data_IF_612082294841
#
_entry.id   IF_612082294841
#
_cell.length_a   1.000
_cell.length_b   1.000
_cell.length_c   1.000
_cell.angle_alpha   90.00
_cell.angle_beta   90.00
_cell.angle_gamma   90.00
#
_symmetry.space_group_name_H-M   'P 1'
#
loop_
_entity.id
_entity.type
_entity.pdbx_description
1 polymer ?
#
# COMPACT_ATOMS: atom_id res chain seq x y z
N UNK A 1 -26.70 44.14 -19.44
CA UNK A 1 -25.58 43.03 -20.27
C UNK A 1 -25.11 42.84 -18.76
N UNK A 2 -24.86 43.76 -17.85
CA UNK A 2 -23.49 43.58 -16.71
C UNK A 2 -24.36 43.31 -15.63
N UNK A 3 -25.37 42.81 -15.30
CA UNK A 3 -26.09 42.43 -14.26
C UNK A 3 -25.92 40.93 -14.13
N UNK A 4 -26.23 39.83 -15.19
CA UNK A 4 -26.19 39.01 -15.24
C UNK A 4 -24.97 37.93 -15.03
N UNK A 5 -23.98 38.55 -15.11
CA UNK A 5 -22.24 37.93 -15.18
C UNK A 5 -21.86 37.77 -13.71
N UNK A 6 -22.06 39.17 -12.81
CA UNK A 6 -21.83 39.28 -11.58
C UNK A 6 -22.59 37.98 -10.68
N UNK A 7 -23.97 38.05 -10.98
CA UNK A 7 -24.45 36.68 -10.25
C UNK A 7 -24.13 35.25 -10.54
N UNK A 8 -23.49 35.18 -11.70
CA UNK A 8 -23.12 34.03 -12.04
C UNK A 8 -21.33 33.81 -11.74
N UNK A 9 -20.49 34.65 -11.10
CA UNK A 9 -19.74 35.08 -10.48
C UNK A 9 -19.45 34.44 -9.33
N UNK A 10 -20.90 35.07 -8.15
CA UNK A 10 -21.19 34.69 -7.12
C UNK A 10 -21.11 33.67 -6.56
N UNK A 11 -21.30 32.62 -7.28
CA UNK A 11 -22.48 31.75 -7.68
C UNK A 11 -21.31 30.42 -7.87
N UNK A 12 -20.52 30.53 -8.92
CA UNK A 12 -19.29 30.01 -8.80
C UNK A 12 -18.18 29.53 -7.35
N UNK A 13 -18.30 31.10 -6.89
CA UNK A 13 -17.42 31.12 -5.44
C UNK A 13 -17.96 31.05 -4.50
N UNK A 14 -19.07 30.46 -4.16
CA UNK A 14 -19.73 30.12 -3.29
C UNK A 14 -19.69 28.71 -3.34
N UNK A 15 -19.91 27.88 -4.88
CA UNK A 15 -19.42 26.50 -4.83
C UNK A 15 -18.28 25.87 -4.25
N UNK A 16 -17.55 26.40 -5.04
CA UNK A 16 -15.65 26.58 -4.54
C UNK A 16 -15.51 26.41 -3.13
N UNK A 17 -15.95 27.88 -3.10
CA UNK A 17 -15.73 27.82 -0.86
C UNK A 17 -16.79 26.96 -0.35
N UNK A 18 -17.62 26.86 -0.57
CA UNK A 18 -18.04 24.96 -0.05
C UNK A 18 -17.57 23.73 -0.04
N UNK A 19 -17.12 23.36 -1.46
CA UNK A 19 -16.71 22.06 -1.56
C UNK A 19 -15.00 22.23 -0.62
N UNK A 20 -14.15 23.33 -1.09
CA UNK A 20 -12.79 23.51 0.19
C UNK A 20 -13.49 23.53 1.40
N UNK A 21 -13.83 24.08 1.81
CA UNK A 21 -14.09 23.91 3.32
C UNK A 21 -14.89 22.40 3.98
N UNK A 22 -15.37 21.44 3.21
CA UNK A 22 -15.64 20.65 3.75
C UNK A 22 -14.68 19.54 3.37
N UNK A 23 -13.93 19.81 2.22
CA UNK A 23 -12.91 19.08 2.64
C UNK A 23 -11.86 19.09 3.32
N UNK A 24 -11.37 20.33 3.99
CA UNK A 24 -10.92 21.20 4.79
C UNK A 24 -11.21 20.49 6.55
N UNK A 25 -12.83 20.52 6.27
CA UNK A 25 -13.49 19.59 7.57
C UNK A 25 -13.21 17.97 7.62
N UNK A 26 -13.10 16.93 6.29
CA UNK A 26 -13.10 15.67 6.41
C UNK A 26 -11.49 15.59 7.04
N UNK A 27 -10.07 16.46 6.20
CA UNK A 27 -9.03 16.25 7.01
C UNK A 27 -8.80 17.28 8.51
N UNK A 28 -9.29 17.87 8.89
CA UNK A 28 -9.33 18.27 10.48
C UNK A 28 -10.13 17.50 11.19
N UNK A 29 -10.61 16.32 11.32
CA UNK A 29 -11.31 15.38 11.71
C UNK A 29 -10.67 14.07 12.22
N UNK A 30 -9.52 14.23 11.77
CA UNK A 30 -8.44 12.76 11.64
C UNK A 30 -7.63 13.38 12.34
N UNK A 31 -7.64 14.44 13.33
CA UNK A 31 -6.13 14.80 14.02
C UNK A 31 -6.48 14.95 15.70
N UNK A 32 -6.19 13.36 16.03
CA UNK A 32 -6.45 13.22 17.85
C UNK A 32 -7.74 12.70 18.41
N UNK A 33 -7.36 11.48 18.46
CA UNK A 33 -7.64 10.92 20.24
C UNK A 33 -6.39 10.13 19.86
N UNK A 34 -5.90 9.96 21.43
CA UNK A 34 -4.79 9.56 22.05
C UNK A 34 -5.71 8.08 22.58
N UNK A 35 -4.87 7.29 22.41
CA UNK A 35 -5.43 5.64 22.83
C UNK A 35 -5.25 6.02 24.50
N UNK A 36 -6.13 5.15 25.04
CA UNK A 36 -6.05 5.67 26.30
C UNK A 36 -4.98 3.89 27.00
N UNK A 37 -4.18 4.73 28.18
CA UNK A 37 -3.49 3.71 28.91
C UNK A 37 -4.72 2.31 29.02
N UNK A 38 -3.23 1.17 28.68
CA UNK A 38 -3.74 -0.14 28.97
C UNK A 38 -2.76 -0.43 30.35
N UNK A 39 -3.32 -0.77 31.52
CA UNK A 39 -2.82 -1.63 32.63
C UNK A 39 -2.31 -3.24 32.18
N UNK A 40 -1.18 -2.55 32.56
CA UNK A 40 -0.36 -4.26 32.38
C UNK A 40 -0.79 -5.17 33.70
N UNK A 41 -1.44 -6.62 33.71
CA UNK A 41 -1.47 -7.22 35.15
C UNK A 41 -0.20 -8.30 34.57
N UNK A 42 0.54 -8.28 35.31
CA UNK A 42 2.47 -9.07 35.88
C UNK A 42 2.05 -10.20 35.54
N UNK A 43 2.20 -10.85 34.41
CA UNK A 43 2.14 -12.48 34.68
C UNK A 43 3.41 -13.09 35.53
N UNK A 44 3.03 -14.09 35.93
CA UNK A 44 4.74 -14.27 36.97
C UNK A 44 5.52 -15.52 36.36
N UNK A 45 7.06 -14.99 37.42
CA UNK A 45 8.29 -15.49 36.39
C UNK A 45 8.22 -17.14 36.09
N UNK A 46 8.49 -17.29 34.75
CA UNK A 46 8.60 -18.77 34.28
C UNK A 46 9.76 -19.54 34.89
N UNK A 47 10.13 -20.14 35.48
CA UNK A 47 11.24 -21.04 35.74
C UNK A 47 12.00 -21.77 34.39
N UNK A 48 13.12 -20.72 33.66
CA UNK A 48 14.05 -21.98 32.84
C UNK A 48 14.81 -22.64 33.39
N UNK A 49 13.93 -24.16 32.88
CA UNK A 49 15.02 -25.24 32.52
C UNK A 49 16.08 -25.05 31.38
N UNK A 50 17.56 -24.79 31.73
CA UNK A 50 18.47 -24.73 30.80
C UNK A 50 18.11 -25.96 29.42
N UNK A 51 18.42 -25.38 28.55
CA UNK A 51 18.09 -26.58 27.42
C UNK A 51 19.42 -26.51 26.74
N UNK A 52 20.17 -27.80 26.42
CA UNK A 52 21.63 -27.98 25.91
C UNK A 52 21.67 -27.33 24.18
N UNK A 53 23.08 -26.42 24.08
CA UNK A 53 23.38 -25.69 23.55
C UNK A 53 22.72 -25.85 22.03
N UNK A 54 21.59 -24.94 21.78
CA UNK A 54 21.41 -24.91 20.16
C UNK A 54 21.99 -23.75 19.37
N UNK A 55 22.76 -24.06 18.44
CA UNK A 55 23.56 -23.92 17.39
C UNK A 55 22.69 -22.52 17.50
N UNK A 56 23.57 -21.05 17.02
CA UNK A 56 22.37 -19.56 16.47
C UNK A 56 21.45 -20.44 15.42
N UNK A 57 20.20 -20.30 15.56
CA UNK A 57 19.62 -20.34 14.05
C UNK A 57 19.28 -19.34 13.48
N UNK A 58 20.10 -18.89 12.06
CA UNK A 58 19.43 -17.44 11.79
C UNK A 58 18.39 -16.90 11.99
N UNK A 59 18.18 -15.89 11.99
CA UNK A 59 16.69 -15.24 12.08
C UNK A 59 16.15 -15.40 10.60
N UNK A 60 14.79 -15.67 10.61
CA UNK A 60 14.17 -15.87 9.48
C UNK A 60 14.07 -15.22 8.05
N UNK A 61 14.25 -14.83 7.32
CA UNK A 61 13.93 -13.67 5.83
C UNK A 61 13.17 -12.62 6.04
N UNK A 62 12.05 -13.19 6.69
CA UNK A 62 11.08 -12.12 6.84
C UNK A 62 10.15 -13.21 8.37
N UNK A 63 9.45 -12.23 8.55
CA UNK A 63 8.22 -12.55 9.67
C UNK A 63 7.09 -12.15 9.56
N UNK A 64 5.88 -12.86 10.33
CA UNK A 64 4.27 -12.03 10.20
C UNK A 64 4.29 -11.80 11.82
N UNK A 65 3.99 -10.93 12.17
CA UNK A 65 3.71 -10.39 13.78
C UNK A 65 2.64 -9.77 13.64
N UNK A 66 1.63 -10.63 14.97
CA UNK A 66 0.13 -10.16 15.06
C UNK A 66 0.55 -9.00 15.74
N UNK A 67 0.15 -7.48 16.03
CA UNK A 67 0.04 -6.34 16.41
C UNK A 67 -1.04 -6.47 17.16
N UNK A 68 -2.24 -6.22 17.02
CA UNK A 68 -3.74 -6.11 17.67
C UNK A 68 -4.83 -7.24 16.59
N UNK A 69 -6.03 -6.72 17.12
CA UNK A 69 -7.09 -8.12 16.38
C UNK A 69 -7.53 -7.27 14.99
N UNK A 70 -6.58 -6.03 14.49
CA UNK A 70 -7.10 -5.93 12.97
C UNK A 70 -5.74 -5.93 12.28
N UNK A 71 -4.72 -5.90 12.69
CA UNK A 71 -3.58 -5.55 11.88
C UNK A 71 -2.38 -6.44 12.33
N UNK A 72 -1.59 -6.92 11.58
CA UNK A 72 -0.97 -7.94 11.47
C UNK A 72 0.62 -7.04 10.76
N UNK A 73 1.90 -7.11 11.30
CA UNK A 73 3.16 -6.44 10.69
C UNK A 73 3.85 -7.75 10.09
N UNK A 74 3.91 -7.20 8.86
CA UNK A 74 4.94 -7.91 8.10
C UNK A 74 6.58 -7.31 7.82
N UNK A 75 7.67 -7.70 8.42
CA UNK A 75 8.85 -7.63 8.56
C UNK A 75 9.81 -8.43 7.66
N UNK A 76 10.30 -7.98 6.92
CA UNK A 76 11.83 -8.02 6.07
C UNK A 76 12.83 -8.28 6.70
N UNK A 77 14.02 -8.91 6.83
CA UNK A 77 15.14 -8.67 7.44
C UNK A 77 16.12 -9.05 6.41
N UNK A 78 15.85 -9.32 5.24
CA UNK A 78 16.90 -9.02 4.27
C UNK A 78 16.95 -7.54 3.97
N UNK A 79 15.86 -6.83 3.82
CA UNK A 79 15.60 -5.72 3.35
C UNK A 79 15.38 -4.44 4.26
N UNK A 80 15.34 -5.01 5.32
CA UNK A 80 14.94 -4.07 6.42
C UNK A 80 14.33 -3.11 6.49
N UNK A 81 13.13 -3.50 6.16
CA UNK A 81 11.44 -2.55 6.57
C UNK A 81 10.38 -3.63 7.15
N UNK A 82 9.57 -2.97 7.74
CA UNK A 82 8.38 -3.48 7.89
C UNK A 82 7.04 -2.53 7.49
N UNK A 83 5.81 -3.49 7.42
CA UNK A 83 4.57 -2.81 6.63
C UNK A 83 3.60 -3.39 7.88
N UNK A 84 2.56 -2.72 7.95
CA UNK A 84 1.35 -3.17 8.62
C UNK A 84 0.60 -3.67 7.10
N UNK A 85 -0.31 -4.74 7.42
CA UNK A 85 -1.46 -4.92 6.78
C UNK A 85 -2.36 -5.40 7.68
N UNK A 86 -4.25 -5.60 7.16
CA UNK A 86 -4.80 -5.85 7.45
C UNK A 86 -5.00 -7.84 8.00
N UNK A 87 -5.77 -7.84 8.85
CA UNK A 87 -5.91 -9.40 9.11
C UNK A 87 -6.86 -9.39 7.91
N UNK A 88 -7.87 -8.91 7.91
CA UNK A 88 -9.19 -9.41 7.16
C UNK A 88 -9.62 -7.83 6.40
N UNK A 89 -9.91 -8.33 5.11
CA UNK A 89 -9.80 -6.66 4.18
C UNK A 89 -11.90 -7.23 3.30
N UNK A 90 -12.39 -6.15 3.03
CA UNK A 90 -13.68 -6.07 2.11
C UNK A 90 -13.15 -6.45 0.99
N UNK A 91 -13.57 -7.18 0.07
CA UNK A 91 -13.21 -7.37 -1.58
C UNK A 91 -14.73 -7.69 -2.50
N UNK A 92 -14.49 -7.48 -3.37
CA UNK A 92 -15.75 -7.28 -4.08
C UNK A 92 -16.54 -8.79 -4.44
N UNK A 93 -15.26 -9.86 -4.70
CA UNK A 93 -15.71 -10.98 -4.37
C UNK A 93 -15.26 -11.78 -3.73
N UNK A 94 -15.58 -11.22 -2.18
CA UNK A 94 -15.16 -11.54 -0.62
C UNK A 94 -16.73 -12.59 -0.43
N UNK A 95 -17.60 -12.77 -1.49
CA UNK A 95 -18.37 -13.84 -1.07
C UNK A 95 -19.47 -14.09 -2.37
N UNK A 96 -20.51 -14.65 -2.01
CA UNK A 96 -21.82 -15.11 -3.06
C UNK A 96 -22.96 -15.08 -2.65
N UNK A 97 -24.05 -14.97 -3.21
CA UNK A 97 -24.93 -15.23 -3.05
C UNK A 97 -25.86 -16.71 -3.47
N UNK A 98 -26.93 -17.67 -3.38
CA UNK A 98 -27.53 -19.01 -3.35
C UNK A 98 -27.50 -19.07 -4.60
N UNK A 99 -27.70 -17.98 -5.69
CA UNK A 99 -27.68 -18.49 -6.83
C UNK A 99 -25.97 -17.43 -7.86
N UNK A 100 -24.73 -17.32 -7.20
CA UNK A 100 -23.84 -17.94 -8.13
C UNK A 100 -23.16 -16.35 -8.05
N UNK A 101 -24.15 -15.09 -7.50
CA UNK A 101 -23.82 -14.08 -7.57
C UNK A 101 -22.76 -13.20 -6.78
N UNK A 102 -21.50 -13.10 -7.10
CA UNK A 102 -20.18 -12.19 -6.27
C UNK A 102 -21.15 -11.03 -5.44
N UNK A 103 -20.62 -10.98 -4.08
CA UNK A 103 -20.90 -9.93 -3.34
C UNK A 103 -19.91 -9.61 -2.32
N UNK A 104 -19.29 -8.88 -1.78
CA UNK A 104 -18.44 -7.63 -1.21
C UNK A 104 -18.93 -8.73 -0.18
N UNK A 105 -17.34 -8.89 0.29
CA UNK A 105 -17.09 -9.78 1.99
C UNK A 105 -15.84 -9.48 2.15
N UNK A 106 -15.55 -10.14 3.51
CA UNK A 106 -14.09 -9.96 4.13
C UNK A 106 -13.86 -11.63 4.27
N UNK A 107 -12.49 -11.32 3.60
CA UNK A 107 -11.38 -12.27 3.50
C UNK A 107 -9.87 -12.14 3.84
N UNK A 108 -9.48 -13.09 4.27
CA UNK A 108 -8.37 -12.99 4.99
C UNK A 108 -7.11 -12.46 4.11
N UNK A 109 -6.23 -11.75 4.64
CA UNK A 109 -5.50 -11.03 3.90
C UNK A 109 -3.62 -11.92 4.24
N UNK A 110 -2.80 -12.02 3.09
CA UNK A 110 -2.09 -12.99 3.59
C UNK A 110 -0.72 -11.94 3.04
N UNK A 111 0.72 -12.68 3.18
CA UNK A 111 1.91 -12.42 2.30
C UNK A 111 1.99 -13.48 1.56
N UNK A 112 2.33 -13.06 0.39
CA UNK A 112 3.17 -14.05 -0.64
C UNK A 112 4.38 -13.91 -0.87
N UNK A 113 5.50 -14.58 -0.41
CA UNK A 113 6.60 -14.05 -1.24
C UNK A 113 7.51 -14.86 -2.05
N UNK A 114 7.54 -14.08 -3.22
CA UNK A 114 8.32 -14.60 -4.39
C UNK A 114 9.71 -14.11 -4.68
N UNK A 115 11.22 -14.47 -4.34
CA UNK A 115 12.34 -13.59 -4.32
C UNK A 115 12.52 -12.85 -3.74
N UNK A 116 12.61 -11.30 -4.01
CA UNK A 116 12.55 -10.01 -3.74
C UNK A 116 11.28 -8.97 -4.26
N UNK A 117 10.14 -9.41 -3.98
CA UNK A 117 8.64 -9.24 -3.76
C UNK A 117 8.11 -10.09 -2.57
N UNK A 118 7.20 -9.12 -2.27
CA UNK A 118 6.47 -9.78 -0.98
C UNK A 118 4.48 -9.25 -2.25
N UNK A 119 3.90 -9.60 -1.93
CA UNK A 119 2.57 -9.81 -2.25
C UNK A 119 1.80 -9.68 -1.19
N UNK A 120 1.04 -8.73 -1.03
CA UNK A 120 0.27 -8.67 0.16
C UNK A 120 -1.47 -8.59 -0.84
N UNK A 121 -2.13 -9.69 -0.61
CA UNK A 121 -2.92 -10.18 -1.30
C UNK A 121 -3.96 -10.83 0.00
N UNK A 122 -5.61 -11.07 -0.65
CA UNK A 122 -6.25 -11.95 -0.02
C UNK A 122 -5.89 -13.77 0.14
N UNK A 123 -5.88 -14.75 1.32
CA UNK A 123 -5.75 -15.77 1.42
C UNK A 123 -6.24 -16.84 0.73
N UNK A 124 -7.60 -16.23 0.09
CA UNK A 124 -8.62 -17.04 -0.65
C UNK A 124 -9.53 -16.06 -1.49
N UNK A 125 -10.08 -16.65 -2.27
CA UNK A 125 -11.06 -15.92 -2.65
C UNK A 125 -12.53 -16.79 -3.59
N UNK A 126 -14.02 -16.49 -3.66
CA UNK A 126 -14.90 -17.45 -4.27
C UNK A 126 -14.32 -17.44 -5.87
N UNK A 127 -14.60 -18.50 -6.41
CA UNK A 127 -14.77 -18.80 -8.16
C UNK A 127 -16.38 -18.61 -8.68
N UNK A 128 -16.30 -18.46 -9.76
CA UNK A 128 -17.69 -18.29 -10.34
C UNK A 128 -18.52 -19.90 -10.08
N UNK A 129 -18.44 -20.73 -9.67
CA UNK A 129 -19.40 -21.76 -8.69
C UNK A 129 -19.57 -21.38 -7.61
N UNK A 130 -18.71 -20.18 -7.11
CA UNK A 130 -19.13 -19.81 -5.64
C UNK A 130 -18.29 -20.80 -4.43
N UNK A 131 -17.38 -21.62 -4.80
CA UNK A 131 -16.44 -22.30 -3.90
C UNK A 131 -15.24 -20.97 -3.89
N UNK A 132 -15.03 -21.61 -2.11
CA UNK A 132 -13.67 -20.54 -1.61
C UNK A 132 -12.49 -21.23 -2.07
N UNK A 133 -11.59 -20.52 -3.03
CA UNK A 133 -10.38 -21.25 -3.40
C UNK A 133 -9.15 -20.40 -2.76
N UNK A 134 -8.60 -21.29 -2.65
CA UNK A 134 -6.79 -20.76 -1.75
C UNK A 134 -6.32 -19.99 -2.58
N UNK A 135 -5.84 -18.51 -2.68
CA UNK A 135 -5.05 -18.01 -3.33
C UNK A 135 -3.74 -18.49 -3.15
N UNK A 136 -3.02 -18.87 -4.52
CA UNK A 136 -1.78 -19.25 -4.92
C UNK A 136 -0.59 -17.87 -5.81
N UNK A 137 0.48 -18.26 -5.67
CA UNK A 137 1.34 -17.36 -6.18
C UNK A 137 1.33 -17.07 -8.08
N UNK A 138 0.97 -18.22 -8.67
CA UNK A 138 0.28 -18.28 -9.54
C UNK A 138 -0.91 -17.33 -9.87
N UNK A 139 -1.78 -17.40 -9.07
CA UNK A 139 -2.96 -16.60 -9.23
C UNK A 139 -2.57 -15.35 -9.03
N UNK A 140 -1.80 -15.02 -8.07
CA UNK A 140 -1.48 -13.46 -8.35
C UNK A 140 -1.01 -13.01 -9.40
N UNK A 141 -0.14 -13.79 -9.94
CA UNK A 141 0.20 -13.19 -11.54
C UNK A 141 -0.50 -13.47 -12.63
N UNK A 142 -1.98 -13.96 -12.45
CA UNK A 142 -2.71 -13.72 -13.70
C UNK A 142 -3.63 -12.64 -13.87
N UNK A 143 -3.46 -12.10 -15.00
CA UNK A 143 -3.66 -10.77 -14.99
C UNK A 143 -5.61 -11.08 -14.96
N UNK A 144 -5.93 -11.89 -15.00
CA UNK A 144 -7.35 -12.16 -14.52
C UNK A 144 -7.96 -12.33 -12.86
N UNK A 145 -6.72 -12.16 -12.02
CA UNK A 145 -7.17 -12.16 -11.13
C UNK A 145 -8.09 -11.01 -10.55
N UNK A 146 -8.65 -11.42 -9.46
CA UNK A 146 -10.16 -10.56 -9.23
C UNK A 146 -10.26 -10.07 -8.08
N UNK A 147 -9.04 -9.74 -7.27
CA UNK A 147 -8.76 -9.96 -6.22
C UNK A 147 -7.52 -9.30 -6.33
N UNK A 148 -7.49 -7.58 -5.45
CA UNK A 148 -6.70 -6.43 -5.16
C UNK A 148 -5.20 -7.37 -4.95
N UNK A 149 -4.23 -7.17 -4.99
CA UNK A 149 -2.64 -7.07 -5.04
C UNK A 149 -1.80 -6.61 -4.71
N UNK A 150 -1.20 -6.27 -4.11
CA UNK A 150 0.02 -4.83 -3.44
C UNK A 150 1.18 -5.46 -3.61
N UNK A 151 2.03 -5.53 -4.60
CA UNK A 151 3.82 -5.84 -4.87
C UNK A 151 4.41 -5.29 -4.42
N UNK A 152 5.12 -5.19 -3.44
CA UNK A 152 6.31 -4.86 -2.89
C UNK A 152 7.39 -5.25 -3.41
N UNK A 153 7.87 -4.70 -4.47
CA UNK A 153 9.21 -4.66 -5.75
C UNK A 153 10.10 -4.01 -4.48
N UNK A 154 11.27 -5.03 -3.85
CA UNK A 154 12.10 -4.70 -3.17
C UNK A 154 13.27 -4.59 -3.88
N UNK A 155 14.76 -3.83 -3.69
CA UNK A 155 15.99 -3.38 -4.48
C UNK A 155 17.15 -2.89 -3.70
N UNK A 156 18.17 -3.83 -3.92
CA UNK A 156 19.31 -3.10 -3.44
C UNK A 156 19.67 -2.11 -4.52
N UNK A 157 20.17 -0.79 -4.51
CA UNK A 157 20.56 0.12 -5.36
C UNK A 157 21.77 1.33 -4.40
N UNK A 158 23.00 1.45 -5.22
CA UNK A 158 24.49 1.46 -4.63
C UNK A 158 23.90 2.87 -4.63
N UNK A 159 23.47 3.52 -5.46
CA UNK A 159 23.47 5.11 -6.45
C UNK A 159 22.01 5.29 -7.05
N UNK A 160 22.30 6.78 -7.61
CA UNK A 160 21.21 7.61 -7.92
C UNK A 160 20.91 6.58 -9.25
N UNK A 161 21.73 6.18 -10.07
CA UNK A 161 22.05 5.99 -11.15
C UNK A 161 21.26 5.08 -11.37
N UNK A 162 21.47 3.59 -9.96
CA UNK A 162 20.63 2.35 -10.09
C UNK A 162 19.43 2.53 -9.03
N UNK A 163 19.11 3.79 -8.93
CA UNK A 163 17.84 3.96 -8.33
C UNK A 163 16.83 4.21 -9.96
N UNK A 164 17.49 5.29 -10.72
CA UNK A 164 16.69 5.51 -11.85
C UNK A 164 16.66 4.43 -12.89
N UNK A 165 17.45 3.45 -12.46
CA UNK A 165 17.33 1.92 -13.25
C UNK A 165 15.93 1.13 -13.05
N UNK A 166 15.97 1.27 -10.98
CA UNK A 166 14.74 0.89 -10.74
C UNK A 166 13.65 1.73 -10.93
N UNK A 167 13.44 2.93 -10.94
CA UNK A 167 12.31 3.41 -11.54
C UNK A 167 11.64 2.84 -12.77
N UNK A 168 12.92 2.65 -13.72
CA UNK A 168 12.24 2.44 -15.50
C UNK A 168 12.01 1.29 -15.56
N UNK A 169 12.26 0.07 -14.63
CA UNK A 169 12.07 -1.29 -14.55
C UNK A 169 10.43 -1.91 -14.07
N UNK A 170 10.62 -0.76 -12.97
CA UNK A 170 8.72 -0.79 -12.24
C UNK A 170 7.88 0.24 -13.22
N UNK A 171 7.88 1.47 -13.60
CA UNK A 171 7.19 2.31 -14.38
C UNK A 171 7.50 2.49 -15.38
N UNK A 172 8.45 1.65 -16.59
CA UNK A 172 8.42 2.07 -18.02
C UNK A 172 9.74 3.00 -18.27
N UNK A 173 10.59 2.76 -19.86
CA UNK A 173 12.01 2.56 -19.82
C UNK A 173 12.24 4.36 -19.94
N UNK A 174 11.09 5.09 -20.54
CA UNK A 174 10.88 6.02 -20.17
C UNK A 174 10.43 6.94 -19.13
N UNK A 175 10.45 6.94 -17.95
CA UNK A 175 10.50 7.15 -16.65
C UNK A 175 11.76 7.95 -16.34
N UNK A 176 11.94 8.57 -16.16
CA UNK A 176 13.17 9.03 -15.08
C UNK A 176 12.99 9.47 -13.57
N UNK A 177 14.10 9.22 -12.50
CA UNK A 177 13.97 9.98 -11.52
C UNK A 177 13.79 11.37 -11.44
N UNK A 178 12.26 11.01 -10.39
CA UNK A 178 11.92 12.24 -10.14
C UNK A 178 12.32 13.24 -8.64
N UNK A 179 11.64 13.91 -8.18
CA UNK A 179 11.93 14.56 -6.64
C UNK A 179 12.33 13.49 -5.72
N UNK A 180 13.53 13.87 -4.78
CA UNK A 180 13.66 12.88 -3.30
C UNK A 180 13.20 13.21 -2.46
N UNK A 181 12.35 13.40 -1.72
CA UNK A 181 11.53 13.87 -0.68
C UNK A 181 11.81 13.30 0.88
N UNK A 182 13.12 13.78 1.54
CA UNK A 182 13.13 13.41 2.62
C UNK A 182 11.73 13.34 3.49
N UNK A 183 12.13 11.99 4.38
CA UNK A 183 11.10 11.49 5.16
C UNK A 183 11.30 12.34 7.10
N UNK A 184 10.87 11.61 7.98
CA UNK A 184 11.24 12.12 9.42
C UNK A 184 12.28 11.27 9.79
N UNK A 185 12.40 9.98 8.75
CA UNK A 185 13.65 9.46 9.12
C UNK A 185 14.70 9.61 8.33
N UNK A 186 15.58 10.10 9.03
CA UNK A 186 17.59 10.33 8.38
C UNK A 186 17.94 9.46 7.62
N UNK A 187 18.05 9.61 6.48
CA UNK A 187 18.72 9.14 4.87
C UNK A 187 17.63 8.20 3.99
N UNK A 188 16.02 8.51 4.52
CA UNK A 188 14.70 8.01 4.36
C UNK A 188 14.13 8.91 3.46
N UNK A 189 13.95 8.49 2.31
CA UNK A 189 13.24 9.52 0.97
C UNK A 189 11.90 8.57 0.35
N UNK A 190 10.87 9.54 0.22
CA UNK A 190 9.97 9.58 -0.95
C UNK A 190 10.05 9.62 -2.16
N UNK A 191 10.32 8.79 -2.97
CA UNK A 191 11.32 9.39 -4.20
C UNK A 191 9.83 9.13 -5.58
N UNK A 192 9.91 10.01 -6.14
CA UNK A 192 8.79 10.27 -7.12
C UNK A 192 9.57 9.86 -8.47
N UNK A 193 8.33 9.00 -9.32
CA UNK A 193 8.64 8.76 -10.70
C UNK A 193 8.16 9.79 -11.69
N UNK A 194 8.65 10.45 -12.33
CA UNK A 194 8.37 11.75 -13.58
C UNK A 194 8.75 11.18 -14.69
N UNK A 195 7.82 11.56 -15.99
CA UNK A 195 7.50 11.75 -17.05
C UNK A 195 8.15 12.77 -17.36
N UNK A 196 9.62 12.72 -18.75
CA UNK A 196 10.37 13.58 -18.88
C UNK A 196 9.83 15.07 -19.88
N UNK A 197 8.43 14.59 -20.21
CA UNK A 197 7.94 15.65 -20.81
C UNK A 197 7.09 16.63 -20.34
N UNK A 198 5.86 17.02 -20.43
CA UNK A 198 5.15 17.85 -20.75
C UNK A 198 4.08 18.01 -19.50
N UNK A 199 3.68 18.18 -19.00
CA UNK A 199 2.64 17.47 -17.63
C UNK A 199 1.16 17.67 -18.53
N UNK A 200 1.02 18.52 -19.44
CA UNK A 200 -0.01 18.74 -19.94
C UNK A 200 0.31 17.76 -21.85
N UNK A 201 1.07 17.10 -21.45
CA UNK A 201 1.24 15.99 -22.69
C UNK A 201 0.51 15.22 -23.10
N UNK A 202 -0.03 14.86 -23.67
CA UNK A 202 -2.06 13.65 -23.97
C UNK A 202 -1.18 12.16 -23.43
N UNK A 203 -2.10 11.65 -23.24
CA UNK A 203 -1.65 10.17 -22.56
C UNK A 203 -1.26 9.04 -24.43
N UNK A 204 -1.49 10.08 -25.23
CA UNK A 204 -0.73 9.27 -26.16
C UNK A 204 0.56 9.76 -26.43
N UNK A 205 1.32 10.82 -26.46
CA UNK A 205 2.22 11.14 -26.51
C UNK A 205 3.18 10.38 -25.02
N UNK A 206 2.47 11.00 -24.15
CA UNK A 206 3.10 9.70 -22.59
C UNK A 206 3.08 8.39 -22.88
N UNK A 207 2.36 7.50 -23.79
CA UNK A 207 2.44 6.26 -23.91
C UNK A 207 3.79 5.54 -25.11
N UNK A 208 3.94 6.73 -26.15
CA UNK A 208 5.13 7.09 -26.81
C UNK A 208 6.25 6.65 -26.22
N UNK A 209 6.09 7.44 -24.89
CA UNK A 209 7.39 7.46 -24.17
C UNK A 209 7.57 6.70 -23.33
N UNK A 210 6.68 5.27 -23.29
CA UNK A 210 7.42 4.38 -22.41
C UNK A 210 6.84 4.56 -20.72
N UNK A 211 6.42 5.94 -20.23
CA UNK A 211 6.15 6.67 -18.59
C UNK A 211 5.05 6.46 -18.70
N UNK A 212 4.40 5.42 -18.71
CA UNK A 212 2.58 5.90 -18.20
C UNK A 212 2.15 5.69 -17.01
N UNK A 213 2.56 6.42 -16.26
CA UNK A 213 1.96 6.55 -14.48
C UNK A 213 0.59 7.05 -14.80
N UNK A 214 -0.37 6.47 -14.59
CA UNK A 214 -2.00 6.52 -14.35
C UNK A 214 -2.50 6.22 -13.37
N UNK A 215 -2.03 6.09 -11.97
CA UNK A 215 -2.34 4.92 -10.98
C UNK A 215 -1.08 6.12 -9.75
N UNK A 216 -2.37 6.07 -8.80
CA UNK A 216 -1.11 6.17 -7.18
C UNK A 216 -0.12 4.68 -7.12
N UNK A 217 1.04 5.43 -6.43
CA UNK A 217 2.29 4.44 -6.18
C UNK A 217 2.73 5.14 -5.54
N UNK A 218 3.39 4.06 -4.51
CA UNK A 218 4.64 4.47 -3.93
C UNK A 218 6.02 3.93 -4.24
N UNK A 219 7.85 4.80 -3.80
CA UNK A 219 8.27 4.57 -3.88
C UNK A 219 9.34 5.24 -2.87
N UNK A 220 9.92 4.10 -2.10
CA UNK A 220 10.82 4.49 -0.56
C UNK A 220 12.01 3.93 -0.67
N UNK A 221 12.93 4.98 -0.39
CA UNK A 221 14.51 4.86 -0.76
C UNK A 221 15.14 5.20 0.71
N UNK A 222 15.77 4.26 1.13
CA UNK A 222 16.75 4.12 2.42
C UNK A 222 18.08 4.18 1.56
N UNK A 223 18.85 5.80 1.53
CA UNK A 223 19.88 5.81 1.09
C UNK A 223 21.31 5.01 1.97
N UNK A 224 20.86 4.81 3.50
CA UNK A 224 22.17 4.91 4.22
C UNK A 224 22.06 2.92 3.64
N UNK A 225 21.15 2.00 3.87
CA UNK A 225 21.14 1.12 3.89
C UNK A 225 21.51 0.17 2.17
N UNK A 226 21.40 1.54 0.94
CA UNK A 226 20.57 1.52 -0.14
C UNK A 226 19.58 0.37 -0.30
N UNK A 227 18.56 0.51 -0.09
CA UNK A 227 17.34 -0.40 -0.33
C UNK A 227 16.35 0.72 -0.66
N UNK A 228 15.91 0.29 -2.14
CA UNK A 228 14.28 1.00 -2.57
C UNK A 228 13.34 0.02 -2.31
N UNK A 229 12.27 0.39 -2.03
CA UNK A 229 10.78 -0.52 -2.30
C UNK A 229 9.84 -0.21 -3.30
N UNK A 230 9.11 -0.05 -3.78
CA UNK A 230 7.95 0.38 -4.58
C UNK A 230 6.53 -0.82 -4.65
N UNK A 231 5.68 0.02 -4.74
CA UNK A 231 4.14 -0.91 -4.89
C UNK A 231 3.56 0.16 -5.69
N UNK A 232 2.35 -0.66 -6.42
CA UNK A 232 1.50 0.08 -7.37
C UNK A 232 0.07 -0.26 -6.27
N UNK A 233 -0.29 0.95 -6.07
CA UNK A 233 -1.15 0.87 -5.21
C UNK A 233 -2.98 1.07 -5.94
N UNK A 234 -3.08 1.60 -7.33
CA UNK A 234 -3.78 1.48 -8.59
C UNK A 234 -4.65 2.73 -8.47
N UNK A 235 -5.88 2.77 -8.89
CA UNK A 235 -7.02 3.95 -9.03
C UNK A 235 -7.88 4.00 -8.13
N UNK A 236 -7.98 2.95 -7.55
CA UNK A 236 -9.06 2.86 -6.24
C UNK A 236 -8.36 1.80 -5.09
N UNK A 237 -9.16 1.51 -3.80
CA UNK A 237 -8.51 0.98 -3.21
C UNK A 237 -8.39 -0.47 -2.80
N UNK A 238 -6.90 -0.88 -2.63
CA UNK A 238 -6.92 -1.69 -2.79
C UNK A 238 -7.27 -3.01 -1.53
N UNK A 239 -7.31 -2.62 0.06
CA UNK A 239 -7.91 -3.46 1.41
C UNK A 239 -8.87 -2.63 1.87
N UNK A 240 -10.35 -2.75 1.44
CA UNK A 240 -11.21 -1.68 2.43
C UNK A 240 -11.55 -2.46 3.70
N UNK A 241 -11.82 -1.57 4.72
CA UNK A 241 -12.36 -1.71 5.82
C UNK A 241 -13.49 -2.45 6.08
N UNK A 242 -14.31 -1.58 5.58
CA UNK A 242 -15.85 -1.82 5.56
C UNK A 242 -16.24 -2.55 3.50
N UNK A 243 -17.33 -3.16 3.37
CA UNK A 243 -18.03 -3.55 2.46
C UNK A 243 -19.02 -2.78 2.04
N UNK A 244 -19.30 -1.43 2.09
CA UNK A 244 -19.79 -0.30 0.99
C UNK A 244 -18.58 0.57 0.65
N UNK A 245 -17.38 -0.15 1.23
CA UNK A 245 -16.04 0.59 0.33
C UNK A 245 -15.75 2.02 0.78
N UNK A 246 -16.56 2.76 1.93
CA UNK A 246 -16.41 4.06 2.15
C UNK A 246 -15.39 4.24 3.23
N UNK A 247 -14.57 2.97 3.44
CA UNK A 247 -13.49 3.21 4.62
C UNK A 247 -12.48 1.87 3.65
N UNK A 248 -11.05 2.32 3.80
CA UNK A 248 -9.71 1.61 3.47
C UNK A 248 -8.79 1.46 4.20
N UNK A 249 -7.95 0.76 4.24
CA UNK A 249 -6.64 0.62 4.84
C UNK A 249 -5.48 0.83 4.48
N UNK A 250 -5.63 1.19 2.75
CA UNK A 250 -4.31 1.65 1.60
C UNK A 250 -3.72 2.73 2.76
N UNK A 251 -4.30 4.06 3.02
CA UNK A 251 -3.91 4.32 3.48
C UNK A 251 -2.68 4.68 5.02
N UNK A 252 -3.22 4.04 5.85
CA UNK A 252 -2.83 3.46 7.04
C UNK A 252 -1.42 2.41 6.53
N UNK A 253 -1.67 1.28 5.89
CA UNK A 253 -0.85 0.58 5.26
C UNK A 253 0.57 1.32 4.64
N UNK A 254 0.43 2.25 3.68
CA UNK A 254 1.34 3.19 3.45
C UNK A 254 2.07 3.91 4.60
N UNK A 255 1.37 4.91 5.45
CA UNK A 255 2.03 5.44 6.66
C UNK A 255 2.73 4.56 7.58
N UNK A 256 2.20 3.56 7.59
CA UNK A 256 3.18 2.45 8.29
C UNK A 256 4.30 1.74 7.98
N UNK A 257 4.90 1.67 7.10
CA UNK A 257 5.65 1.17 6.43
C UNK A 257 7.57 2.38 6.70
N UNK A 258 7.62 1.10 7.21
CA UNK A 258 9.19 2.24 7.98
C UNK A 258 10.53 1.38 7.35
N UNK A 259 11.46 1.96 7.17
CA UNK A 259 12.58 1.30 7.23
C UNK A 259 13.46 0.78 9.05
N UNK A 260 14.06 -0.52 9.07
CA UNK A 260 14.33 -0.85 10.26
C UNK A 260 16.15 -0.23 10.96
#
# INVERSE_FOLDING_TARGET
MKTKTLVSLILLFGIMGGTVYYLLKQYNFFSSKEPAAFDSKENPPIQVVPTPDKKPISPPISQIISTDDIWNMYQNNEFGYSIKFPKQAAFASGGCTPEGAPLPGFLPVKIFEEKNIAHIASASYFDQECNETSTTLEDIKDRNFKVSVWSLESKKVADDAELQNFVRDEYGNGCILGDKKETSAEGVFDVHAKYPGDVNDDMEVRAQNECVINYAYVIKYNQNTGVAVSWKLGQAYGFAATTDYQKAYDQEMVASFKFD
#
